data_IF_492810930518
#
_entry.id   IF_492810930518
#
_cell.length_a   1.000
_cell.length_b   1.000
_cell.length_c   1.000
_cell.angle_alpha   90.00
_cell.angle_beta   90.00
_cell.angle_gamma   90.00
#
_symmetry.space_group_name_H-M   'P 1'
#
loop_
_entity.id
_entity.type
_entity.pdbx_description
1 polymer ?
#
# COMPACT_ATOMS: atom_id res chain seq x y z
N UNK A 1 28.32 65.05 -28.52
CA UNK A 1 27.36 64.23 -28.53
C UNK A 1 27.74 63.10 -27.43
N UNK A 2 26.40 63.11 -27.00
CA UNK A 2 26.80 62.15 -25.30
C UNK A 2 27.42 61.17 -25.32
N UNK A 3 28.25 60.97 -24.70
CA UNK A 3 29.19 59.70 -23.65
C UNK A 3 27.86 59.10 -22.65
N UNK A 4 27.72 57.83 -22.90
CA UNK A 4 26.71 56.66 -22.38
C UNK A 4 27.32 55.50 -21.49
N UNK A 5 27.93 56.05 -20.46
CA UNK A 5 28.40 54.57 -19.86
C UNK A 5 27.22 53.78 -18.94
N UNK A 6 27.42 52.56 -19.50
CA UNK A 6 26.43 51.21 -19.07
C UNK A 6 26.98 51.32 -17.83
N UNK A 7 26.94 51.21 -16.62
CA UNK A 7 27.09 50.56 -15.35
C UNK A 7 26.24 49.63 -15.18
N UNK A 8 26.74 47.78 -15.51
CA UNK A 8 25.97 46.98 -15.33
C UNK A 8 25.66 46.82 -13.82
N UNK A 9 25.16 46.98 -13.33
CA UNK A 9 24.70 46.30 -11.79
C UNK A 9 24.66 45.07 -11.92
N UNK A 10 25.94 44.18 -11.09
CA UNK A 10 25.57 42.77 -10.73
C UNK A 10 24.47 42.68 -9.78
N UNK A 11 23.10 42.49 -9.75
CA UNK A 11 22.61 42.37 -8.80
C UNK A 11 22.82 40.35 -8.35
N UNK A 12 23.74 40.17 -7.56
CA UNK A 12 23.61 38.86 -7.31
C UNK A 12 22.48 38.60 -6.35
N UNK A 13 21.31 37.92 -7.04
CA UNK A 13 20.17 37.29 -6.20
C UNK A 13 21.20 36.32 -5.87
N UNK A 14 21.31 35.92 -4.14
CA UNK A 14 21.63 35.08 -3.48
C UNK A 14 20.52 34.12 -2.95
N UNK A 15 20.04 33.38 -4.09
CA UNK A 15 19.10 32.32 -3.61
C UNK A 15 19.31 31.67 -2.21
N UNK A 16 18.86 32.14 -0.67
CA UNK A 16 19.39 32.02 0.55
C UNK A 16 18.30 30.54 0.47
N UNK A 17 19.11 29.04 -0.72
CA UNK A 17 18.54 27.81 -0.46
C UNK A 17 18.45 27.28 1.26
N UNK A 18 17.10 27.38 1.78
CA UNK A 18 16.72 27.34 2.79
C UNK A 18 17.07 25.35 2.74
N UNK A 19 17.97 25.09 3.63
CA UNK A 19 18.26 23.62 3.34
C UNK A 19 17.10 22.99 4.29
N UNK A 20 16.61 22.40 2.86
CA UNK A 20 15.18 21.54 3.76
C UNK A 20 15.51 20.22 4.58
N UNK A 21 14.53 20.83 5.51
CA UNK A 21 15.04 20.07 6.89
C UNK A 21 15.04 18.61 6.80
N UNK A 22 16.38 18.31 7.36
CA UNK A 22 16.48 16.45 7.30
C UNK A 22 15.56 15.98 8.06
N UNK A 23 14.28 16.68 8.83
CA UNK A 23 14.05 15.99 10.13
C UNK A 23 12.82 16.59 9.82
N UNK A 24 11.72 16.23 9.78
CA UNK A 24 10.20 16.22 9.60
C UNK A 24 9.34 15.55 10.71
N UNK A 25 8.02 15.89 10.95
CA UNK A 25 7.07 15.92 11.80
C UNK A 25 6.20 14.49 10.85
N UNK A 26 6.22 13.38 11.52
CA UNK A 26 5.17 12.07 11.05
C UNK A 26 3.78 12.15 11.65
N UNK A 27 3.74 12.24 13.22
CA UNK A 27 2.81 12.40 14.39
C UNK A 27 2.84 13.29 14.83
N UNK A 28 2.34 13.77 16.31
CA UNK A 28 2.84 14.63 17.40
C UNK A 28 3.64 13.92 18.12
N UNK A 29 5.04 14.49 18.39
CA UNK A 29 6.16 13.97 19.26
C UNK A 29 6.82 13.36 18.25
N UNK A 30 6.45 13.12 17.29
CA UNK A 30 7.36 11.53 16.69
C UNK A 30 8.01 12.33 15.05
N UNK A 31 9.02 12.14 15.04
CA UNK A 31 10.03 13.11 14.08
C UNK A 31 10.66 11.74 13.37
N UNK A 32 10.62 11.99 12.07
CA UNK A 32 11.53 11.02 10.87
C UNK A 32 13.17 11.92 10.25
N UNK A 33 14.02 10.70 10.42
CA UNK A 33 15.29 12.15 10.06
C UNK A 33 15.96 11.23 8.54
N UNK A 34 15.87 12.32 7.56
CA UNK A 34 16.51 11.37 6.60
C UNK A 34 17.76 11.18 6.42
N UNK A 35 18.17 10.00 5.91
CA UNK A 35 20.03 9.99 6.28
C UNK A 35 20.32 9.30 4.83
N UNK A 36 21.45 9.54 4.39
CA UNK A 36 22.13 9.15 3.28
C UNK A 36 23.17 7.63 4.07
N UNK A 37 22.78 6.43 3.71
CA UNK A 37 23.48 5.06 4.23
C UNK A 37 24.47 4.73 3.78
N UNK A 38 25.82 5.24 4.25
CA UNK A 38 26.87 4.51 3.43
C UNK A 38 28.28 5.12 4.87
N UNK A 39 29.35 4.26 4.69
CA UNK A 39 29.99 4.23 5.67
C UNK A 39 30.39 5.30 6.37
N UNK A 40 31.12 6.47 4.96
CA UNK A 40 31.57 7.34 4.94
C UNK A 40 30.39 8.95 5.21
N UNK A 41 29.16 8.40 5.53
CA UNK A 41 28.36 9.84 5.59
C UNK A 41 28.30 10.46 6.92
N UNK A 42 28.16 11.86 6.63
CA UNK A 42 28.52 12.85 7.93
C UNK A 42 27.15 12.70 8.86
N UNK A 43 25.90 12.17 8.17
CA UNK A 43 25.12 11.78 8.88
C UNK A 43 24.22 13.45 8.92
N UNK A 44 22.79 13.54 9.96
CA UNK A 44 22.60 15.06 10.06
C UNK A 44 22.84 15.46 11.03
N UNK A 45 23.03 17.14 11.03
CA UNK A 45 22.38 17.75 12.49
C UNK A 45 21.45 17.77 12.82
N UNK A 46 20.43 17.80 14.08
CA UNK A 46 19.44 17.78 14.71
C UNK A 46 19.09 18.42 15.68
N UNK A 47 18.46 19.44 15.45
CA UNK A 47 17.72 20.49 16.79
C UNK A 47 16.60 19.86 17.24
N UNK A 48 16.95 19.14 18.53
CA UNK A 48 14.93 18.88 19.34
C UNK A 48 15.33 20.21 20.24
N UNK A 49 13.68 20.82 20.43
CA UNK A 49 13.48 21.92 21.37
C UNK A 49 12.38 21.42 22.37
N UNK A 50 12.62 21.40 23.46
CA UNK A 50 11.97 20.71 24.72
C UNK A 50 10.72 21.75 24.44
N UNK A 51 9.41 20.85 24.38
CA UNK A 51 7.75 21.78 24.37
C UNK A 51 7.69 22.01 26.01
N UNK A 52 7.94 23.36 26.75
CA UNK A 52 7.99 23.44 27.71
C UNK A 52 8.24 25.33 28.03
N UNK A 53 7.40 26.18 28.73
CA UNK A 53 7.91 27.74 28.89
C UNK A 53 8.53 27.50 29.54
N UNK A 54 9.31 26.88 30.11
CA UNK A 54 10.81 26.59 31.02
C UNK A 54 11.50 26.92 30.13
N UNK A 55 12.94 27.93 30.93
CA UNK A 55 14.15 27.79 29.97
C UNK A 55 15.17 27.53 30.54
N UNK A 56 15.59 27.43 32.10
CA UNK A 56 16.42 27.07 32.59
C UNK A 56 16.34 25.52 33.41
N UNK A 57 17.41 25.12 33.56
CA UNK A 57 17.53 23.73 35.02
C UNK A 57 17.58 22.37 33.93
N UNK A 58 17.20 22.41 32.24
CA UNK A 58 16.74 21.03 31.41
C UNK A 58 18.01 20.53 31.47
N UNK A 59 17.39 19.20 31.29
CA UNK A 59 18.73 18.04 30.91
C UNK A 59 17.97 17.46 30.08
N UNK A 60 18.52 16.60 29.46
CA UNK A 60 18.25 15.80 27.99
C UNK A 60 18.94 14.24 28.24
N UNK A 61 17.78 13.01 27.87
CA UNK A 61 18.01 11.84 28.26
C UNK A 61 17.64 11.13 27.28
N UNK A 62 18.44 10.01 26.75
CA UNK A 62 18.06 9.09 25.59
C UNK A 62 17.57 8.16 25.80
N UNK A 63 16.96 7.48 25.19
CA UNK A 63 16.53 5.62 25.60
C UNK A 63 17.71 4.82 24.99
N UNK A 64 18.94 5.10 24.40
CA UNK A 64 19.64 4.12 23.52
C UNK A 64 21.10 4.79 25.00
N UNK A 65 20.97 5.37 25.93
CA UNK A 65 22.36 5.82 26.62
C UNK A 65 21.44 6.04 28.10
N UNK A 66 22.60 5.73 29.23
CA UNK A 66 22.43 5.84 30.62
C UNK A 66 22.92 7.13 31.05
N UNK A 67 23.20 7.64 30.14
CA UNK A 67 24.09 9.35 30.65
C UNK A 67 22.96 10.31 29.55
N UNK A 68 23.41 11.77 31.13
CA UNK A 68 22.78 12.80 30.53
C UNK A 68 23.23 13.24 28.70
N UNK A 69 22.78 13.41 28.31
CA UNK A 69 23.11 13.41 26.51
C UNK A 69 23.32 15.03 26.12
N UNK A 70 22.77 15.95 27.11
CA UNK A 70 22.87 17.50 26.98
C UNK A 70 22.05 18.00 27.88
N UNK A 71 21.86 19.54 27.88
CA UNK A 71 21.43 20.51 28.56
C UNK A 71 20.70 21.88 28.32
N UNK A 72 20.27 22.89 28.87
CA UNK A 72 19.22 23.67 27.68
C UNK A 72 17.97 22.80 27.29
N UNK A 73 16.97 24.34 26.54
CA UNK A 73 16.11 24.07 25.81
C UNK A 73 16.06 23.62 24.67
N UNK A 74 17.72 23.33 24.15
CA UNK A 74 17.33 22.93 22.63
C UNK A 74 18.76 21.99 23.09
N UNK A 75 18.23 20.69 22.33
CA UNK A 75 19.31 19.88 21.95
C UNK A 75 19.97 19.02 20.84
N UNK A 76 21.04 19.89 20.54
CA UNK A 76 21.90 19.52 19.27
C UNK A 76 22.63 18.42 19.38
N UNK A 77 21.70 17.21 18.13
CA UNK A 77 22.59 16.03 18.22
C UNK A 77 23.09 15.54 17.03
N UNK A 78 23.64 14.49 16.83
CA UNK A 78 24.60 14.67 15.29
C UNK A 78 23.79 12.93 15.15
N UNK A 79 22.93 12.71 13.77
CA UNK A 79 22.48 11.29 13.97
C UNK A 79 23.09 10.53 12.92
N UNK A 80 23.58 9.67 12.91
CA UNK A 80 24.57 8.77 12.01
C UNK A 80 24.01 7.03 11.63
N UNK A 81 23.24 6.95 13.04
CA UNK A 81 23.08 5.28 13.47
C UNK A 81 21.78 5.24 13.95
N UNK A 82 20.93 4.17 14.25
CA UNK A 82 19.89 3.75 14.92
C UNK A 82 20.23 4.01 16.64
N UNK A 83 21.57 4.06 17.31
CA UNK A 83 21.99 4.18 18.50
C UNK A 83 21.75 5.66 18.52
N UNK A 84 21.77 6.37 17.55
CA UNK A 84 21.36 8.15 17.54
C UNK A 84 19.72 8.45 17.38
N UNK A 85 19.06 7.15 17.21
CA UNK A 85 17.75 7.37 17.25
C UNK A 85 17.03 7.10 18.53
N UNK A 86 15.70 7.04 18.72
CA UNK A 86 15.40 6.67 19.92
C UNK A 86 14.35 7.76 20.60
N UNK A 87 13.71 7.59 21.81
CA UNK A 87 13.00 8.56 22.81
C UNK A 87 14.06 9.46 23.70
N UNK A 88 13.84 10.89 22.99
CA UNK A 88 14.72 11.74 23.49
C UNK A 88 13.67 12.35 24.31
N UNK A 89 13.81 12.36 25.74
CA UNK A 89 13.24 13.24 27.05
C UNK A 89 13.88 14.05 27.78
N UNK A 90 13.61 15.27 27.60
CA UNK A 90 13.41 16.52 28.62
C UNK A 90 13.01 16.88 29.60
N UNK A 91 13.59 16.81 31.01
CA UNK A 91 13.70 16.94 32.31
C UNK A 91 13.65 18.01 33.03
N UNK A 92 13.03 18.68 34.11
CA UNK A 92 13.54 19.64 35.05
C UNK A 92 13.67 18.99 36.96
N UNK A 93 14.53 18.84 37.44
CA UNK A 93 14.61 18.96 38.52
C UNK A 93 14.16 17.01 38.45
N UNK A 94 14.30 16.57 37.91
CA UNK A 94 14.09 14.71 37.47
C UNK A 94 12.38 14.99 36.98
N UNK A 95 11.53 15.60 36.69
CA UNK A 95 10.46 15.77 36.43
C UNK A 95 10.34 16.06 34.94
N UNK A 96 9.74 14.50 34.05
CA UNK A 96 9.48 14.65 32.59
C UNK A 96 9.00 16.08 32.33
N UNK A 97 9.21 17.22 31.26
CA UNK A 97 8.88 18.07 30.78
C UNK A 97 8.08 17.80 29.09
N UNK A 98 9.12 17.39 28.61
CA UNK A 98 8.50 16.62 27.25
C UNK A 98 9.53 15.52 26.59
N UNK A 99 8.91 15.09 25.85
CA UNK A 99 9.44 13.57 24.84
C UNK A 99 9.73 14.05 22.92
N UNK A 100 10.41 13.37 22.67
CA UNK A 100 10.65 13.29 20.93
C UNK A 100 11.05 12.08 20.62
N UNK A 101 10.37 11.16 19.83
CA UNK A 101 11.23 9.93 19.43
C UNK A 101 11.30 10.45 17.85
N UNK A 102 12.74 10.02 17.86
CA UNK A 102 13.64 10.02 15.93
C UNK A 102 13.37 8.87 15.53
N UNK A 103 12.91 8.34 14.63
CA UNK A 103 12.90 7.39 13.62
C UNK A 103 13.77 8.09 12.24
N UNK A 104 14.25 7.04 11.78
CA UNK A 104 15.63 7.22 10.32
C UNK A 104 14.55 6.95 9.57
N UNK A 105 14.60 7.12 8.38
CA UNK A 105 14.33 6.62 6.85
C UNK A 105 15.46 6.88 6.47
N UNK A 106 16.12 5.42 6.04
CA UNK A 106 17.51 5.08 5.19
C UNK A 106 17.70 5.53 3.86
N UNK A 107 18.80 6.10 3.24
CA UNK A 107 18.46 6.28 1.58
C UNK A 107 19.91 5.25 1.31
N UNK A 108 20.07 3.95 1.11
CA UNK A 108 21.35 3.84 -0.29
C UNK A 108 21.47 3.96 -1.20
N UNK A 109 22.23 4.36 -2.12
CA UNK A 109 22.65 4.72 -3.09
C UNK A 109 21.30 5.26 -3.65
N UNK A 110 21.16 6.39 -3.25
CA UNK A 110 20.23 7.50 -3.73
C UNK A 110 18.86 6.62 -4.18
N UNK A 111 18.42 5.15 -2.96
CA UNK A 111 17.01 5.15 -2.97
C UNK A 111 16.86 4.53 -1.87
N UNK A 112 15.53 4.95 -1.64
CA UNK A 112 14.97 4.36 -0.01
C UNK A 112 15.09 3.29 0.07
N UNK A 113 15.16 3.24 1.40
CA UNK A 113 15.23 1.37 2.09
C UNK A 113 13.79 0.79 1.75
N UNK A 114 14.09 -0.51 1.72
CA UNK A 114 12.85 -1.49 1.66
C UNK A 114 12.70 -2.61 1.88
N UNK A 115 13.66 -2.31 3.47
CA UNK A 115 13.53 -3.92 4.17
C UNK A 115 12.27 -4.63 4.50
N UNK A 116 11.67 -3.63 5.24
CA UNK A 116 10.44 -3.94 5.86
C UNK A 116 9.42 -4.90 5.07
N UNK A 117 9.11 -4.43 3.98
CA UNK A 117 7.61 -5.30 3.30
C UNK A 117 8.80 -5.81 1.68
N UNK A 118 8.06 -7.06 1.70
CA UNK A 118 8.68 -7.97 0.48
C UNK A 118 8.10 -7.20 -0.55
N UNK A 119 8.84 -7.17 -1.92
CA UNK A 119 8.63 -7.60 -3.01
C UNK A 119 7.91 -8.43 -3.60
N UNK A 120 6.64 -8.01 -4.39
CA UNK A 120 5.62 -9.36 -5.14
C UNK A 120 5.85 -9.22 -6.05
N UNK A 121 6.70 -8.88 -6.50
CA UNK A 121 7.47 -9.59 -8.14
C UNK A 121 6.39 -9.27 -9.00
N UNK A 122 6.03 -8.48 -9.41
CA UNK A 122 5.68 -8.16 -11.15
C UNK A 122 6.18 -7.68 -11.90
N UNK A 123 6.08 -8.22 -12.91
CA UNK A 123 7.06 -8.42 -13.93
C UNK A 123 7.70 -7.05 -14.71
N UNK A 124 7.15 -6.04 -13.89
CA UNK A 124 7.49 -4.55 -14.61
C UNK A 124 8.31 -3.33 -13.49
N UNK A 125 7.83 -3.50 -12.29
CA UNK A 125 8.49 -2.79 -11.00
C UNK A 125 8.08 -3.61 -9.49
N UNK A 126 9.01 -3.12 -8.81
CA UNK A 126 9.10 -3.26 -7.15
C UNK A 126 6.98 -3.20 -6.89
N UNK A 127 6.73 -3.99 -6.39
CA UNK A 127 5.20 -4.19 -6.07
C UNK A 127 5.66 -4.31 -4.45
N UNK A 128 5.16 -3.47 -3.97
CA UNK A 128 5.36 -3.71 -2.16
C UNK A 128 3.10 -4.09 -1.72
N UNK A 129 2.61 -3.20 -2.26
CA UNK A 129 1.35 -3.27 -2.28
C UNK A 129 0.68 -3.58 -3.03
N UNK A 130 -0.39 -4.77 -2.82
CA UNK A 130 -1.33 -5.05 -4.05
C UNK A 130 -2.96 -4.90 -3.28
N UNK A 131 -3.52 -4.09 -4.10
CA UNK A 131 -5.15 -4.13 -3.48
C UNK A 131 -6.27 -4.53 -5.00
N UNK A 132 -7.10 -5.00 -4.69
CA UNK A 132 -8.20 -5.27 -5.24
C UNK A 132 -9.82 -4.94 -4.85
N UNK A 133 -10.43 -4.31 -6.05
CA UNK A 133 -12.02 -3.83 -5.55
C UNK A 133 -12.59 -5.35 -5.96
N UNK A 134 -13.79 -5.13 -5.40
CA UNK A 134 -15.16 -6.85 -6.02
C UNK A 134 -15.73 -6.31 -6.88
N UNK A 135 -15.93 -5.00 -6.61
CA UNK A 135 -16.88 -3.79 -7.08
C UNK A 135 -16.63 -2.69 -7.18
N UNK A 136 -17.60 -1.73 -8.31
CA UNK A 136 -17.31 -0.49 -8.59
C UNK A 136 -17.58 0.87 -6.73
N UNK A 137 -18.30 0.17 -6.18
CA UNK A 137 -18.67 0.64 -4.77
C UNK A 137 -17.90 1.96 -4.39
N UNK A 138 -16.61 2.23 -4.66
CA UNK A 138 -15.07 2.94 -3.62
C UNK A 138 -14.78 2.02 -3.08
N UNK A 139 -14.92 0.47 -2.70
CA UNK A 139 -14.37 -0.04 -1.52
C UNK A 139 -12.99 -0.89 -2.12
N UNK A 140 -12.22 -1.16 -1.39
CA UNK A 140 -11.11 -1.65 -1.65
C UNK A 140 -10.05 -2.09 -0.93
N UNK A 141 -9.43 -3.32 -0.95
CA UNK A 141 -8.65 -3.99 -0.09
C UNK A 141 -7.05 -4.10 -0.45
N UNK A 142 -6.07 -3.34 0.26
CA UNK A 142 -4.95 -3.15 -0.06
C UNK A 142 -4.53 -4.26 0.97
N UNK A 143 -3.36 -5.36 0.45
CA UNK A 143 -2.67 -5.91 1.25
C UNK A 143 -0.62 -6.24 0.86
N UNK A 144 -0.18 -6.49 2.04
CA UNK A 144 1.31 -6.92 2.04
C UNK A 144 1.71 -7.82 2.62
N UNK A 145 3.10 -8.19 2.24
CA UNK A 145 3.61 -9.47 2.91
C UNK A 145 4.88 -8.63 3.67
N UNK A 146 5.63 -9.40 4.86
CA UNK A 146 6.68 -8.74 5.71
C UNK A 146 7.28 -10.20 6.67
N UNK A 147 8.14 -10.52 6.55
CA UNK A 147 9.10 -11.49 7.25
C UNK A 147 9.04 -11.22 8.78
N UNK A 148 9.18 -9.77 9.09
CA UNK A 148 9.29 -9.02 10.46
C UNK A 148 7.52 -9.86 11.28
N UNK A 149 7.82 -10.23 12.77
CA UNK A 149 6.59 -10.83 13.41
C UNK A 149 7.02 -9.87 14.70
N UNK A 150 7.59 -9.06 15.01
CA UNK A 150 7.43 -8.25 16.00
C UNK A 150 7.72 -6.77 15.99
N UNK A 151 7.21 -5.97 16.64
CA UNK A 151 7.97 -4.12 16.90
C UNK A 151 7.58 -3.42 15.90
N UNK A 152 6.95 -4.09 15.44
CA UNK A 152 5.79 -3.40 13.42
C UNK A 152 4.41 -2.59 14.09
N UNK A 153 4.90 -1.09 13.19
CA UNK A 153 3.57 -0.26 13.27
C UNK A 153 3.45 0.15 11.57
N UNK A 154 1.75 -0.31 11.64
CA UNK A 154 1.63 0.27 10.20
C UNK A 154 0.28 1.14 9.89
N UNK A 155 1.13 2.67 9.33
CA UNK A 155 -0.19 3.53 9.18
C UNK A 155 -0.75 3.61 7.76
N UNK A 156 -1.58 3.59 7.76
CA UNK A 156 -2.32 3.73 6.24
C UNK A 156 -3.14 4.95 5.85
N UNK A 157 -2.71 5.94 4.91
CA UNK A 157 -2.81 7.38 4.30
C UNK A 157 -3.71 7.03 2.90
N UNK A 158 -5.24 7.30 2.77
CA UNK A 158 -5.24 7.63 0.75
C UNK A 158 -6.13 8.80 0.84
N UNK A 159 -6.08 8.84 -0.70
CA UNK A 159 -6.81 9.85 -1.17
C UNK A 159 -6.87 9.65 -2.67
N UNK A 160 -7.99 10.81 -3.23
CA UNK A 160 -8.24 10.43 -4.55
C UNK A 160 -7.57 11.58 -5.25
N UNK A 161 -6.70 11.64 -6.04
CA UNK A 161 -6.08 13.09 -6.42
C UNK A 161 -4.54 13.54 -5.86
N UNK A 162 -3.87 14.38 -5.71
CA UNK A 162 -2.54 14.64 -5.46
C UNK A 162 -3.09 15.84 -5.29
N UNK A 163 -3.77 17.01 -5.81
CA UNK A 163 -3.47 18.30 -5.71
C UNK A 163 -4.87 18.90 -5.38
N UNK A 164 -5.70 18.18 -5.28
CA UNK A 164 -6.86 18.15 -4.63
C UNK A 164 -7.65 17.10 -3.94
N UNK A 165 -6.91 16.49 -2.79
CA UNK A 165 -7.25 15.45 -2.38
C UNK A 165 -8.51 14.64 -2.11
N UNK A 166 -9.48 14.10 -2.66
CA UNK A 166 -11.25 13.73 -2.12
C UNK A 166 -10.42 12.80 -0.85
N UNK A 167 -11.07 12.83 -0.14
CA UNK A 167 -11.91 11.80 1.33
C UNK A 167 -11.43 10.03 0.76
N UNK A 168 -10.73 9.41 1.09
CA UNK A 168 -10.72 8.00 1.18
C UNK A 168 -10.20 7.82 2.91
N UNK A 169 -11.24 6.65 3.39
CA UNK A 169 -11.19 6.37 5.00
C UNK A 169 -10.72 4.91 4.65
N UNK A 170 -9.74 4.72 5.59
CA UNK A 170 -8.91 3.77 5.72
C UNK A 170 -9.48 3.07 6.96
N UNK A 171 -9.24 1.88 7.58
CA UNK A 171 -9.65 0.88 8.56
C UNK A 171 -7.98 0.76 9.21
N UNK A 172 -8.11 -0.02 10.39
CA UNK A 172 -6.93 0.01 10.69
C UNK A 172 -6.06 -1.37 10.05
N UNK A 173 -5.01 -1.48 9.83
CA UNK A 173 -3.86 -3.00 9.04
C UNK A 173 -4.32 -4.08 10.19
N UNK A 174 -5.03 -5.31 9.44
CA UNK A 174 -5.21 -6.28 10.55
C UNK A 174 -4.18 -7.50 9.62
N UNK A 175 -3.44 -8.45 10.84
CA UNK A 175 -3.15 -9.05 10.08
C UNK A 175 -3.99 -10.53 9.59
N UNK A 176 -3.73 -11.33 8.67
CA UNK A 176 -4.82 -12.35 8.08
C UNK A 176 -3.68 -13.22 8.87
N UNK A 177 -4.85 -14.20 8.68
CA UNK A 177 -4.20 -15.92 9.33
C UNK A 177 -3.90 -16.60 7.89
N UNK A 178 -3.70 -16.53 7.03
CA UNK A 178 -2.96 -16.74 5.57
C UNK A 178 -1.95 -16.64 5.45
N UNK A 179 -0.48 -17.26 5.96
CA UNK A 179 0.36 -17.41 6.04
C UNK A 179 0.32 -17.39 4.39
N UNK A 180 1.70 -16.89 3.64
CA UNK A 180 2.05 -16.55 2.22
C UNK A 180 3.72 -17.24 2.31
N UNK A 181 3.14 -19.11 1.76
CA UNK A 181 5.07 -19.24 1.74
C UNK A 181 5.35 -18.97 0.30
N UNK A 182 7.14 -18.47 0.43
CA UNK A 182 7.51 -18.58 -1.13
C UNK A 182 8.78 -18.66 -1.06
N UNK A 183 9.47 -19.79 -1.79
CA UNK A 183 10.96 -19.69 -1.98
C UNK A 183 11.27 -20.09 -0.51
N UNK A 184 10.42 -20.94 -0.01
CA UNK A 184 10.90 -21.70 0.95
C UNK A 184 10.80 -20.74 2.42
N UNK A 185 10.39 -19.37 2.51
CA UNK A 185 10.31 -18.52 3.63
C UNK A 185 8.85 -18.25 3.96
N UNK A 186 8.02 -18.12 5.06
CA UNK A 186 6.79 -17.69 5.08
C UNK A 186 6.73 -16.30 5.69
N UNK A 187 5.81 -15.50 5.22
CA UNK A 187 5.44 -14.15 5.31
C UNK A 187 4.04 -14.19 6.03
N UNK A 188 3.90 -13.52 6.57
CA UNK A 188 3.03 -12.39 7.45
C UNK A 188 2.46 -11.71 6.17
N UNK A 189 1.30 -11.91 6.22
CA UNK A 189 0.19 -10.88 5.03
C UNK A 189 -0.83 -10.26 6.16
N UNK A 190 -0.76 -8.63 5.70
CA UNK A 190 -1.32 -7.78 6.28
C UNK A 190 -2.22 -7.01 5.72
N UNK A 191 -3.48 -7.03 6.02
CA UNK A 191 -4.58 -6.27 4.54
C UNK A 191 -5.34 -5.06 5.45
N UNK A 192 -5.87 -4.22 4.52
CA UNK A 192 -6.29 -2.58 5.33
C UNK A 192 -7.55 -2.96 4.32
N UNK A 193 -9.17 -2.28 4.49
CA UNK A 193 -9.70 -2.10 3.93
C UNK A 193 -10.41 -0.78 3.79
N UNK A 194 -10.19 -0.16 2.87
CA UNK A 194 -10.45 1.43 2.68
C UNK A 194 -11.59 1.48 1.85
N UNK A 195 -12.17 3.09 2.22
CA UNK A 195 -13.79 3.06 1.21
C UNK A 195 -13.39 4.73 1.18
N UNK A 196 -13.62 4.80 0.06
CA UNK A 196 -13.89 6.12 -1.16
C UNK A 196 -15.26 6.81 -0.57
N UNK A 197 -15.04 8.05 0.22
CA UNK A 197 -15.95 8.94 0.84
C UNK A 197 -17.31 8.72 0.21
N UNK A 198 -17.05 9.54 -1.45
CA UNK A 198 -18.37 10.16 -2.67
C UNK A 198 -17.96 9.35 -3.69
N UNK A 199 -17.82 7.72 -3.52
CA UNK A 199 -17.68 7.25 -4.70
C UNK A 199 -18.94 7.00 -5.51
N UNK A 200 -18.77 7.50 -7.02
CA UNK A 200 -19.26 7.80 -8.34
C UNK A 200 -19.38 6.24 -9.28
N UNK A 201 -19.79 5.12 -8.61
CA UNK A 201 -19.64 3.85 -9.50
C UNK A 201 -19.60 3.51 -11.01
N UNK A 202 -20.61 4.60 -11.80
CA UNK A 202 -20.55 4.68 -13.09
C UNK A 202 -19.91 5.73 -13.85
N UNK A 203 -19.33 6.46 -13.20
CA UNK A 203 -18.50 7.87 -13.43
C UNK A 203 -17.08 6.95 -13.95
N UNK A 204 -16.22 7.67 -15.27
CA UNK A 204 -15.30 7.68 -15.52
C UNK A 204 -14.02 8.26 -14.66
N UNK A 205 -13.58 7.19 -13.76
CA UNK A 205 -12.44 8.10 -13.04
C UNK A 205 -11.75 8.58 -14.03
N UNK A 206 -10.64 10.10 -13.46
CA UNK A 206 -10.31 10.81 -14.16
C UNK A 206 -9.20 11.15 -13.55
N UNK A 207 -8.76 11.05 -11.98
CA UNK A 207 -7.40 10.67 -10.94
C UNK A 207 -7.58 9.61 -10.44
N UNK A 208 -6.33 9.04 -10.25
CA UNK A 208 -6.22 7.91 -9.23
C UNK A 208 -6.52 7.95 -7.74
N UNK A 209 -6.78 6.94 -7.21
CA UNK A 209 -6.47 6.60 -5.64
C UNK A 209 -4.74 6.75 -5.70
N UNK A 210 -4.39 7.32 -4.46
CA UNK A 210 -2.86 7.15 -3.70
C UNK A 210 -3.21 6.50 -2.40
N UNK A 211 -2.57 5.50 -2.21
CA UNK A 211 -2.68 4.69 -0.73
C UNK A 211 -0.80 5.04 -0.56
N UNK A 212 -0.86 5.74 0.37
CA UNK A 212 0.60 5.84 1.32
C UNK A 212 0.56 4.75 2.00
N UNK A 213 1.68 3.64 2.69
CA UNK A 213 1.97 2.98 3.54
C UNK A 213 3.04 3.49 5.05
N UNK A 214 2.90 4.16 5.46
CA UNK A 214 3.56 4.34 7.01
C UNK A 214 4.22 2.65 7.70
N UNK A 215 5.58 2.78 7.84
CA UNK A 215 5.76 1.02 7.86
C UNK A 215 6.90 1.55 8.78
N UNK A 216 7.04 1.00 10.16
CA UNK A 216 7.64 1.49 11.32
C UNK A 216 8.39 -0.11 11.89
N UNK A 217 9.44 -0.42 11.81
CA UNK A 217 9.74 -1.64 12.91
C UNK A 217 10.96 -0.83 13.37
N UNK A 218 10.90 -0.97 14.72
CA UNK A 218 11.51 -0.47 16.13
C UNK A 218 11.56 0.92 15.48
N UNK A 219 12.76 1.65 15.17
CA UNK A 219 13.49 2.76 14.79
C UNK A 219 13.46 3.27 13.29
N UNK A 220 13.35 1.90 12.58
CA UNK A 220 13.20 2.02 10.95
C UNK A 220 12.00 2.43 10.80
N UNK A 221 12.31 3.88 9.80
CA UNK A 221 10.77 4.14 9.24
C UNK A 221 10.83 3.55 7.91
N UNK A 222 10.19 3.32 7.07
CA UNK A 222 9.68 3.22 5.25
C UNK A 222 8.33 3.81 5.03
N UNK A 223 8.40 4.13 3.87
CA UNK A 223 6.94 4.36 3.37
C UNK A 223 6.84 3.79 2.08
N UNK A 224 5.90 3.61 1.62
CA UNK A 224 5.28 2.71 0.58
C UNK A 224 4.13 3.63 -0.08
N UNK A 225 4.24 3.65 -1.54
CA UNK A 225 3.36 4.35 -2.35
C UNK A 225 2.94 3.43 -3.21
N UNK A 226 1.44 3.21 -3.69
CA UNK A 226 0.37 2.25 -4.35
C UNK A 226 -0.34 3.71 -5.27
N UNK A 227 -0.66 3.74 -6.55
CA UNK A 227 -1.59 4.50 -7.20
C UNK A 227 -2.14 3.74 -8.41
N UNK A 228 -3.64 3.86 -8.96
CA UNK A 228 -4.31 2.97 -9.20
C UNK A 228 -5.51 3.60 -9.34
N UNK A 229 -6.45 2.99 -10.42
CA UNK A 229 -7.94 3.46 -10.37
C UNK A 229 -8.75 2.18 -9.94
N UNK A 230 -9.86 2.09 -9.86
CA UNK A 230 -10.66 1.10 -9.21
C UNK A 230 -10.75 0.16 -10.17
N UNK A 231 -11.41 1.00 -11.36
CA UNK A 231 -11.26 0.04 -13.00
C UNK A 231 -10.42 -1.07 -13.10
N UNK A 232 -8.87 -0.73 -12.71
CA UNK A 232 -7.54 -1.30 -12.94
C UNK A 232 -7.56 -2.56 -11.93
N UNK A 233 -8.20 -2.40 -10.33
CA UNK A 233 -7.92 -3.36 -9.66
C UNK A 233 -9.22 -3.94 -9.33
N UNK A 234 -10.41 -3.71 -10.20
CA UNK A 234 -11.29 -4.81 -10.24
C UNK A 234 -11.03 -6.40 -10.19
N UNK A 235 -11.41 -7.03 -9.36
CA UNK A 235 -11.60 -8.57 -9.67
C UNK A 235 -12.58 -9.09 -8.77
N UNK A 236 -13.44 -9.37 -9.80
CA UNK A 236 -14.68 -10.24 -9.12
C UNK A 236 -14.75 -10.96 -7.96
N UNK A 237 -15.71 -11.37 -7.18
CA UNK A 237 -16.09 -12.69 -6.55
C UNK A 237 -16.54 -13.76 -7.56
N UNK A 238 -16.10 -14.98 -7.39
CA UNK A 238 -16.72 -16.18 -8.05
C UNK A 238 -18.18 -15.98 -8.50
N UNK A 239 -18.45 -16.86 -9.58
CA UNK A 239 -20.03 -16.82 -10.06
C UNK A 239 -20.46 -18.28 -8.58
N UNK A 240 -21.57 -17.25 -8.44
CA UNK A 240 -22.44 -18.25 -7.19
C UNK A 240 -23.30 -19.38 -8.05
N UNK A 241 -23.80 -20.39 -7.19
CA UNK A 241 -25.25 -21.19 -7.60
C UNK A 241 -24.57 -21.92 -9.15
N UNK A 242 -23.52 -22.85 -9.06
CA UNK A 242 -23.61 -23.51 -9.92
C UNK A 242 -23.98 -24.46 -10.34
N UNK A 243 -24.94 -24.97 -10.85
CA UNK A 243 -25.46 -25.94 -11.48
C UNK A 243 -25.64 -26.73 -12.64
N UNK A 244 -25.96 -27.75 -13.05
CA UNK A 244 -25.80 -28.85 -14.22
C UNK A 244 -27.12 -29.26 -14.08
N UNK A 245 -27.54 -28.87 -15.42
CA UNK A 245 -28.65 -29.97 -16.04
C UNK A 245 -28.46 -30.98 -17.54
N UNK A 246 -28.60 -32.25 -17.22
CA UNK A 246 -28.33 -33.10 -17.95
C UNK A 246 -29.33 -32.91 -18.99
N UNK A 247 -28.80 -32.83 -20.40
CA UNK A 247 -29.64 -33.02 -21.86
C UNK A 247 -30.39 -34.52 -21.98
N UNK A 248 -31.06 -34.71 -22.29
CA UNK A 248 -31.32 -36.04 -22.55
C UNK A 248 -31.06 -36.48 -23.87
N UNK A 249 -30.48 -37.86 -23.68
CA UNK A 249 -29.86 -38.76 -24.27
C UNK A 249 -28.32 -38.29 -25.04
N UNK A 250 -27.85 -36.81 -24.49
CA UNK A 250 -26.65 -36.85 -25.13
C UNK A 250 -25.60 -36.41 -23.79
N UNK A 251 -23.87 -36.29 -23.83
CA UNK A 251 -22.82 -36.20 -22.58
C UNK A 251 -23.30 -34.46 -22.58
N UNK A 252 -23.96 -33.81 -23.11
CA UNK A 252 -23.90 -32.35 -23.10
C UNK A 252 -24.58 -32.06 -21.54
N UNK A 253 -24.38 -31.31 -21.05
CA UNK A 253 -24.69 -30.66 -19.71
C UNK A 253 -25.02 -28.95 -20.12
N UNK A 254 -26.30 -28.55 -19.95
CA UNK A 254 -26.14 -26.91 -19.79
C UNK A 254 -25.85 -26.68 -18.10
N UNK A 255 -24.86 -26.22 -18.43
CA UNK A 255 -24.26 -25.40 -16.87
C UNK A 255 -24.64 -23.85 -17.15
N UNK A 256 -25.36 -23.28 -15.83
CA UNK A 256 -26.25 -22.40 -15.20
C UNK A 256 -25.70 -21.98 -13.85
N UNK A 257 -25.13 -20.43 -13.87
CA UNK A 257 -25.07 -19.59 -12.62
C UNK A 257 -25.03 -18.71 -12.57
N UNK A 258 -25.22 -18.06 -11.61
CA UNK A 258 -25.88 -16.34 -10.90
C UNK A 258 -24.23 -15.33 -10.64
N UNK A 259 -24.58 -14.65 -11.03
CA UNK A 259 -23.41 -13.02 -10.41
C UNK A 259 -23.79 -13.40 -9.16
N UNK A 260 -22.17 -12.51 -8.94
CA UNK A 260 -21.42 -12.83 -7.57
C UNK A 260 -22.85 -11.57 -6.74
N UNK A 261 -22.94 -11.68 -5.22
CA UNK A 261 -23.52 -10.63 -4.49
C UNK A 261 -22.59 -9.46 -4.27
N UNK A 262 -21.85 -9.62 -4.25
CA UNK A 262 -20.34 -8.73 -3.97
C UNK A 262 -20.91 -7.55 -5.24
N UNK A 263 -21.18 -7.91 -6.58
CA UNK A 263 -20.97 -7.29 -8.16
C UNK A 263 -21.72 -5.87 -7.87
N UNK A 264 -21.07 -5.22 -8.88
CA UNK A 264 -22.32 -3.66 -8.79
C UNK A 264 -23.31 -4.21 -9.84
N UNK A 265 -24.78 -3.22 -8.87
CA UNK A 265 -26.12 -3.44 -9.18
C UNK A 265 -26.10 -2.29 -10.15
N UNK A 266 -27.21 -1.90 -10.53
CA UNK A 266 -27.72 -2.94 -12.11
C UNK A 266 -26.75 -3.43 -12.70
N UNK A 267 -26.79 -4.95 -13.05
CA UNK A 267 -26.09 -5.92 -13.99
C UNK A 267 -26.61 -5.73 -15.48
N UNK A 268 -27.30 -4.75 -15.77
CA UNK A 268 -28.00 -3.90 -17.13
C UNK A 268 -26.42 -3.00 -17.19
N UNK A 269 -25.96 -2.39 -16.61
CA UNK A 269 -24.67 -1.29 -16.65
C UNK A 269 -22.88 -2.54 -16.31
N UNK A 270 -23.42 -2.39 -15.40
CA UNK A 270 -22.41 -3.47 -14.72
C UNK A 270 -21.97 -5.09 -15.30
N UNK A 271 -22.22 -5.32 -16.45
CA UNK A 271 -22.14 -6.80 -17.02
C UNK A 271 -20.73 -7.56 -17.05
N UNK A 272 -20.80 -8.85 -16.32
CA UNK A 272 -19.76 -9.18 -16.50
C UNK A 272 -19.48 -10.47 -17.76
N UNK A 273 -18.17 -10.83 -18.21
CA UNK A 273 -18.03 -11.79 -19.41
C UNK A 273 -18.14 -12.74 -18.41
N UNK A 274 -17.96 -14.23 -19.37
CA UNK A 274 -17.58 -15.43 -18.11
C UNK A 274 -16.80 -16.54 -19.21
N UNK A 275 -15.96 -17.47 -18.27
CA UNK A 275 -14.80 -18.24 -18.79
C UNK A 275 -15.04 -19.58 -18.35
N UNK A 276 -15.39 -20.26 -19.02
CA UNK A 276 -16.92 -21.29 -18.77
C UNK A 276 -15.21 -22.62 -19.26
N UNK A 277 -14.49 -23.64 -18.80
CA UNK A 277 -13.33 -24.43 -18.44
C UNK A 277 -13.72 -25.39 -18.33
N UNK A 278 -13.36 -26.64 -19.39
CA UNK A 278 -13.80 -27.91 -18.86
C UNK A 278 -12.49 -28.80 -18.63
N UNK A 279 -12.34 -29.49 -17.70
CA UNK A 279 -11.13 -29.97 -17.27
C UNK A 279 -11.50 -31.40 -16.97
N UNK A 280 -11.33 -32.48 -18.12
CA UNK A 280 -10.80 -33.86 -18.33
C UNK A 280 -9.79 -34.71 -17.16
N UNK A 281 -9.24 -35.64 -17.01
CA UNK A 281 -8.08 -36.64 -16.71
C UNK A 281 -7.06 -36.47 -17.82
N UNK A 282 -7.57 -36.69 -19.12
CA UNK A 282 -6.19 -36.44 -19.96
C UNK A 282 -5.82 -34.96 -20.15
N UNK A 283 -4.54 -34.79 -20.30
CA UNK A 283 -3.98 -33.18 -20.67
C UNK A 283 -4.34 -32.59 -22.35
N UNK A 284 -5.55 -33.02 -22.52
CA UNK A 284 -5.79 -32.15 -23.59
C UNK A 284 -5.90 -31.09 -23.51
N UNK A 285 -5.70 -30.32 -24.77
CA UNK A 285 -5.83 -29.26 -24.91
C UNK A 285 -7.33 -28.50 -23.72
N UNK A 286 -6.96 -27.36 -23.07
CA UNK A 286 -8.60 -26.54 -22.30
C UNK A 286 -9.24 -26.15 -23.06
N UNK A 287 -10.15 -26.00 -24.05
CA UNK A 287 -11.34 -25.51 -24.34
C UNK A 287 -10.92 -24.09 -23.84
N UNK A 288 -11.42 -23.65 -23.99
CA UNK A 288 -12.38 -22.29 -22.71
C UNK A 288 -13.28 -21.51 -23.74
N UNK A 289 -14.42 -21.78 -23.32
CA UNK A 289 -15.62 -20.85 -23.93
C UNK A 289 -16.33 -19.60 -23.03
N UNK A 290 -16.00 -18.25 -23.50
CA UNK A 290 -16.55 -17.20 -23.58
C UNK A 290 -17.61 -17.10 -23.58
N UNK A 291 -18.75 -15.97 -22.62
CA UNK A 291 -20.06 -16.53 -22.64
C UNK A 291 -20.51 -15.34 -21.54
N UNK A 292 -21.52 -14.25 -22.03
CA UNK A 292 -21.95 -12.99 -21.57
C UNK A 292 -23.09 -13.78 -20.61
N UNK A 293 -23.18 -14.18 -21.06
CA UNK A 293 -25.19 -14.76 -20.09
C UNK A 293 -24.53 -15.98 -19.09
N UNK A 294 -25.28 -16.38 -18.15
CA UNK A 294 -24.89 -16.71 -17.05
C UNK A 294 -25.36 -18.37 -17.11
N UNK A 295 -25.19 -19.15 -18.31
CA UNK A 295 -25.37 -20.31 -18.88
C UNK A 295 -24.63 -20.86 -20.05
N UNK A 296 -24.12 -21.79 -19.90
CA UNK A 296 -23.57 -22.25 -21.43
C UNK A 296 -23.45 -23.89 -21.54
N UNK A 297 -23.53 -24.21 -22.39
CA UNK A 297 -23.55 -26.04 -22.84
C UNK A 297 -22.51 -26.40 -23.20
N UNK A 298 -22.15 -27.28 -22.42
CA UNK A 298 -20.82 -28.15 -22.84
C UNK A 298 -20.79 -29.34 -22.64
N UNK A 299 -20.06 -30.38 -22.90
CA UNK A 299 -19.70 -31.52 -23.08
C UNK A 299 -19.24 -32.28 -21.78
N UNK A 300 -19.92 -32.49 -21.02
CA UNK A 300 -19.75 -33.28 -19.31
C UNK A 300 -19.00 -34.77 -19.86
N UNK A 301 -17.78 -35.01 -19.71
CA UNK A 301 -16.96 -36.36 -19.50
C UNK A 301 -17.04 -36.84 -18.54
N UNK A 302 -17.10 -38.21 -18.00
CA UNK A 302 -17.22 -38.88 -16.83
C UNK A 302 -15.67 -37.91 -15.89
N UNK A 303 -16.51 -37.97 -14.53
CA UNK A 303 -15.10 -37.30 -13.63
C UNK A 303 -14.38 -35.71 -14.18
N UNK A 304 -14.81 -35.37 -15.11
CA UNK A 304 -14.61 -33.69 -15.64
C UNK A 304 -14.99 -32.80 -14.63
N UNK A 305 -14.33 -32.01 -14.45
CA UNK A 305 -14.65 -30.73 -13.51
C UNK A 305 -14.83 -29.35 -14.69
N UNK A 306 -15.59 -28.90 -14.18
CA UNK A 306 -16.19 -27.55 -15.10
C UNK A 306 -15.78 -26.33 -13.97
N UNK A 307 -15.33 -25.45 -14.68
CA UNK A 307 -14.74 -24.24 -14.03
C UNK A 307 -15.31 -23.06 -14.82
N UNK A 308 -15.88 -22.42 -13.74
CA UNK A 308 -16.30 -21.10 -14.85
C UNK A 308 -15.66 -19.81 -13.37
N UNK A 309 -15.15 -18.33 -14.15
CA UNK A 309 -14.57 -17.73 -13.49
C UNK A 309 -15.49 -16.20 -14.53
N UNK A 310 -15.74 -15.00 -13.51
CA UNK A 310 -16.31 -13.59 -13.74
C UNK A 310 -15.20 -12.69 -14.56
N UNK A 311 -15.22 -11.84 -15.51
CA UNK A 311 -14.38 -10.71 -15.28
C UNK A 311 -15.10 -9.54 -16.05
N UNK A 312 -15.62 -8.32 -15.72
CA UNK A 312 -15.66 -7.05 -16.31
C UNK A 312 -15.63 -7.37 -17.78
N UNK A 313 -16.92 -7.02 -18.47
CA UNK A 313 -16.88 -7.45 -19.58
C UNK A 313 -16.49 -5.99 -20.90
N UNK A 314 -16.43 -4.89 -19.99
CA UNK A 314 -15.69 -3.73 -21.09
C UNK A 314 -14.62 -3.19 -20.40
N UNK A 315 -14.02 -4.07 -19.32
CA UNK A 315 -12.74 -3.66 -19.20
C UNK A 315 -11.87 -5.16 -18.68
N UNK A 316 -10.61 -4.78 -18.93
CA UNK A 316 -9.72 -5.71 -18.80
C UNK A 316 -9.71 -5.93 -17.53
N UNK A 317 -9.99 -5.81 -16.78
CA UNK A 317 -9.15 -6.02 -15.37
C UNK A 317 -9.34 -7.71 -14.76
N UNK A 318 -9.06 -7.85 -13.51
CA UNK A 318 -8.11 -9.17 -13.39
C UNK A 318 -9.97 -10.41 -13.41
N UNK A 319 -9.70 -11.80 -13.70
CA UNK A 319 -10.23 -12.72 -13.34
C UNK A 319 -10.98 -12.80 -11.80
N UNK A 320 -11.99 -13.26 -11.81
CA UNK A 320 -12.47 -14.14 -10.76
C UNK A 320 -11.18 -15.53 -10.67
N UNK A 321 -11.54 -15.95 -9.13
CA UNK A 321 -11.54 -17.27 -8.49
C UNK A 321 -12.36 -18.19 -9.21
N UNK A 322 -11.77 -19.29 -9.38
CA UNK A 322 -12.93 -20.40 -9.97
C UNK A 322 -13.56 -21.03 -9.34
N UNK A 323 -14.79 -21.06 -9.75
CA UNK A 323 -16.17 -21.71 -9.05
C UNK A 323 -16.15 -23.12 -9.97
N UNK A 324 -16.28 -24.19 -8.82
CA UNK A 324 -15.86 -25.54 -9.99
C UNK A 324 -17.63 -25.84 -9.27
N UNK A 325 -17.63 -27.26 -10.37
CA UNK A 325 -18.92 -28.10 -10.24
C UNK A 325 -18.41 -29.83 -11.13
N UNK A 326 -18.37 -30.69 -10.65
CA UNK A 326 -18.23 -31.96 -10.92
C UNK A 326 -18.83 -32.24 -11.86
N UNK A 327 -18.71 -32.81 -13.22
CA UNK A 327 -19.46 -33.63 -13.97
C UNK A 327 -20.00 -35.37 -13.07
N UNK A 328 -21.13 -35.44 -12.90
CA UNK A 328 -21.57 -36.74 -12.36
C UNK A 328 -21.27 -37.97 -13.57
#
# INVERSE_FOLDING_TARGET
MCQRQFVISWFSMVLLASPLMAMWELEKDVYVVELDWHPDAPGEEVVLTCDTPEEDDITWTSDQSSEIVGSGKTLTIQVKEFGDAGRYTCLKGGQVLSHSLLLLHKKEDGLWSTDILRDQKEPKNKTFLKCEAKNYSGHFTCWWLTAISTDLKFTVKSSRGSSDPQGVTCGAATLSAEKVRVENREYKKYSVECQEDSACPAAEESLPIEVVLDAIHRLKYENYTSSFFIRDIIKPDPPKNLKLKPFKNSRDVEVSWEYPDTWSTPHSYFSLTFRVQVQGKRKEKKDSLFVDKTSASVTCHKEAKIHVQARDRYYSSSWSTWATVSCS
#
